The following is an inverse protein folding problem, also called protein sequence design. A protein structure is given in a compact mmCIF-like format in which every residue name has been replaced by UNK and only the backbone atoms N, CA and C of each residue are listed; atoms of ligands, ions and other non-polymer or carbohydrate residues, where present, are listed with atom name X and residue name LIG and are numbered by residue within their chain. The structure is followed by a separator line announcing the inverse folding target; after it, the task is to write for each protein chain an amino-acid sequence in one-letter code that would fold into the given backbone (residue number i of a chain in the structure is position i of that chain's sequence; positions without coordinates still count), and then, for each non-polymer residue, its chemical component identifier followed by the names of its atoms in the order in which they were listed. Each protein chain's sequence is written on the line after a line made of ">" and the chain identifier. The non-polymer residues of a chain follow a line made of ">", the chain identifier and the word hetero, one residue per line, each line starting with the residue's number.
data_IF_016228656985
#
_entry.id   IF_016228656985
#
_cell.length_a   1.000
_cell.length_b   1.000
_cell.length_c   1.000
_cell.angle_alpha   90.00
_cell.angle_beta   90.00
_cell.angle_gamma   90.00
#
_symmetry.space_group_name_H-M   'P 1'
#
loop_
_entity.id
_entity.type
_entity.pdbx_description
1 polymer ?
#
# COMPACT_ATOMS: atom_id res chain seq x y z
N UNK A 1 35.70 -40.16 26.94
CA UNK A 1 34.74 -40.86 26.66
C UNK A 1 33.04 -40.52 27.04
N UNK A 2 32.96 -40.19 25.95
CA UNK A 2 31.55 -38.80 25.98
C UNK A 2 30.25 -40.46 26.52
N UNK A 3 29.80 -39.58 27.43
CA UNK A 3 29.12 -40.49 28.02
C UNK A 3 27.57 -40.87 27.28
N UNK A 4 27.82 -42.25 27.28
CA UNK A 4 27.12 -43.07 26.50
C UNK A 4 25.28 -43.73 27.30
N UNK A 5 25.56 -42.65 28.80
CA UNK A 5 24.21 -42.99 29.35
C UNK A 5 23.35 -42.21 28.97
N UNK A 6 23.65 -40.50 29.02
CA UNK A 6 23.00 -39.68 28.52
C UNK A 6 21.97 -39.79 27.64
N UNK A 7 23.01 -40.31 26.22
CA UNK A 7 22.54 -40.61 24.80
C UNK A 7 21.29 -41.55 24.71
N UNK A 8 21.17 -42.86 25.71
CA UNK A 8 20.58 -43.73 26.18
C UNK A 8 18.87 -43.46 26.40
N UNK A 9 18.96 -42.54 27.82
CA UNK A 9 18.23 -41.83 28.69
C UNK A 9 17.46 -40.83 27.77
N UNK A 10 17.83 -40.29 26.49
CA UNK A 10 17.30 -39.53 25.87
C UNK A 10 16.35 -40.39 24.36
N UNK A 11 16.80 -41.37 24.20
CA UNK A 11 16.25 -42.43 23.09
C UNK A 11 14.72 -43.36 24.01
N UNK A 12 14.85 -43.38 25.18
CA UNK A 12 14.15 -44.26 25.86
C UNK A 12 12.54 -43.37 26.69
N UNK A 13 12.83 -41.71 26.09
CA UNK A 13 11.66 -40.73 26.24
C UNK A 13 10.51 -40.73 24.89
N UNK A 14 10.99 -41.07 24.03
CA UNK A 14 10.25 -41.36 22.88
C UNK A 14 9.27 -41.99 22.90
N UNK A 15 7.71 -42.39 23.81
CA UNK A 15 7.30 -42.75 23.37
C UNK A 15 5.88 -42.33 22.28
N UNK A 16 6.31 -43.93 21.91
CA UNK A 16 5.44 -43.81 20.24
C UNK A 16 3.96 -43.22 20.20
N UNK A 17 3.90 -42.22 19.82
CA UNK A 17 2.56 -41.41 18.94
C UNK A 17 1.78 -42.32 18.90
N UNK A 18 0.29 -42.65 19.63
CA UNK A 18 -0.33 -43.75 19.44
C UNK A 18 -1.25 -43.13 18.45
N UNK A 19 -1.60 -44.16 17.22
CA UNK A 19 -2.50 -44.42 15.94
C UNK A 19 -3.58 -43.22 16.41
N UNK A 20 -4.05 -42.88 17.61
CA UNK A 20 -5.26 -42.01 17.81
C UNK A 20 -4.52 -40.51 17.32
N UNK A 21 -3.56 -39.81 17.58
CA UNK A 21 -2.86 -38.62 17.94
C UNK A 21 -2.12 -38.92 16.20
N UNK A 22 -1.90 -39.73 15.64
CA UNK A 22 -1.69 -39.70 13.85
C UNK A 22 -2.65 -39.20 13.45
N UNK A 23 -3.89 -40.27 13.56
CA UNK A 23 -4.83 -39.87 12.67
C UNK A 23 -5.37 -38.59 12.81
N UNK A 24 -5.81 -37.83 14.24
CA UNK A 24 -6.05 -36.78 14.51
C UNK A 24 -5.03 -35.60 13.92
N UNK A 25 -3.85 -35.80 13.76
CA UNK A 25 -3.10 -35.08 13.49
C UNK A 25 -2.82 -34.39 11.73
N UNK A 26 -3.11 -36.01 11.49
CA UNK A 26 -3.45 -35.93 9.49
C UNK A 26 -5.18 -35.31 9.17
N UNK A 27 -5.90 -35.48 9.99
CA UNK A 27 -7.32 -34.94 9.66
C UNK A 27 -6.95 -33.31 10.07
N UNK A 28 -6.04 -32.73 11.06
CA UNK A 28 -6.07 -31.31 11.34
C UNK A 28 -5.42 -31.16 9.70
N UNK A 29 -4.49 -31.40 9.62
CA UNK A 29 -3.81 -30.92 8.86
C UNK A 29 -4.29 -31.14 7.55
N UNK A 30 -5.32 -32.14 6.85
CA UNK A 30 -6.22 -31.89 5.88
C UNK A 30 -7.13 -30.69 5.87
N UNK A 31 -7.54 -30.74 7.31
CA UNK A 31 -8.55 -29.09 7.48
C UNK A 31 -8.12 -28.21 7.36
N UNK A 32 -6.66 -27.79 7.97
CA UNK A 32 -5.62 -26.72 7.58
C UNK A 32 -5.43 -26.60 6.20
N UNK A 33 -5.13 -27.70 5.12
CA UNK A 33 -5.13 -27.75 3.43
C UNK A 33 -6.38 -27.16 3.01
N UNK A 34 -7.34 -28.22 3.39
CA UNK A 34 -9.01 -27.44 3.01
C UNK A 34 -9.37 -25.99 3.21
N UNK A 35 -9.17 -25.69 4.30
CA UNK A 35 -9.30 -23.98 4.91
C UNK A 35 -8.36 -22.99 3.79
N UNK A 36 -6.96 -23.40 3.78
CA UNK A 36 -6.16 -22.79 2.77
C UNK A 36 -6.68 -22.44 1.59
N UNK A 37 -6.86 -23.93 0.88
CA UNK A 37 -7.79 -24.03 -0.56
C UNK A 37 -9.31 -23.09 -0.41
N UNK A 38 -10.28 -23.13 0.50
CA UNK A 38 -10.84 -22.46 0.48
C UNK A 38 -11.47 -21.19 0.46
N UNK A 39 -10.09 -20.28 1.18
CA UNK A 39 -9.71 -18.81 0.76
C UNK A 39 -9.15 -18.42 -0.41
N UNK A 40 -8.13 -19.39 -0.92
CA UNK A 40 -7.35 -19.33 -2.01
C UNK A 40 -8.25 -19.26 -3.52
N UNK A 41 -9.51 -20.17 -3.34
CA UNK A 41 -10.13 -20.48 -4.72
C UNK A 41 -10.87 -19.28 -4.75
N UNK A 42 -11.66 -18.55 -4.09
CA UNK A 42 -12.58 -17.16 -4.59
C UNK A 42 -11.32 -16.09 -5.20
N UNK A 43 -9.84 -15.53 -4.31
CA UNK A 43 -9.14 -15.08 -4.70
C UNK A 43 -8.05 -15.29 -6.04
N UNK A 44 -8.10 -16.59 -6.55
CA UNK A 44 -7.92 -17.39 -7.47
C UNK A 44 -9.18 -16.80 -8.82
N UNK A 45 -10.31 -17.09 -8.44
CA UNK A 45 -11.37 -17.41 -9.29
C UNK A 45 -11.69 -15.73 -9.83
N UNK A 46 -11.19 -14.26 -8.55
CA UNK A 46 -11.38 -13.01 -9.01
C UNK A 46 -10.12 -12.96 -9.77
N UNK A 47 -8.66 -12.88 -9.39
CA UNK A 47 -7.38 -12.51 -10.43
C UNK A 47 -7.61 -13.27 -11.70
N UNK A 48 -8.14 -14.65 -12.50
CA UNK A 48 -8.09 -15.32 -13.15
C UNK A 48 -9.78 -14.48 -14.09
N UNK A 49 -10.35 -14.11 -13.37
CA UNK A 49 -11.79 -13.78 -14.13
C UNK A 49 -10.91 -11.87 -14.61
N UNK A 50 -10.63 -11.44 -13.75
CA UNK A 50 -10.11 -10.11 -14.05
C UNK A 50 -8.93 -10.27 -15.27
N UNK A 51 -7.81 -11.38 -15.27
CA UNK A 51 -6.92 -11.26 -16.46
C UNK A 51 -7.50 -12.07 -17.28
N UNK A 52 -8.84 -12.20 -17.44
CA UNK A 52 -9.76 -12.97 -18.68
C UNK A 52 -10.14 -12.28 -19.61
N UNK A 53 -11.16 -10.82 -18.46
CA UNK A 53 -11.81 -10.04 -19.37
C UNK A 53 -10.95 -8.84 -19.57
N UNK A 54 -9.86 -8.43 -18.92
CA UNK A 54 -9.06 -7.35 -18.53
C UNK A 54 -8.51 -7.44 -19.63
N UNK A 55 -7.74 -8.55 -19.90
CA UNK A 55 -7.23 -8.50 -21.64
C UNK A 55 -7.23 -8.07 -22.81
N UNK A 56 -8.71 -8.70 -22.95
CA UNK A 56 -9.11 -8.52 -23.94
C UNK A 56 -9.72 -6.89 -24.25
N UNK A 57 -9.88 -5.64 -23.49
CA UNK A 57 -9.93 -4.69 -23.29
C UNK A 57 -9.01 -3.80 -23.61
N UNK A 58 -7.91 -4.03 -23.00
CA UNK A 58 -6.44 -3.28 -22.93
C UNK A 58 -6.00 -3.31 -24.14
N UNK A 59 -5.81 -1.67 -24.57
CA UNK A 59 -5.18 -1.39 -26.22
C UNK A 59 -4.33 -0.23 -25.76
N UNK A 60 -3.69 0.13 -27.03
CA UNK A 60 -3.15 1.45 -26.64
C UNK A 60 -3.89 2.33 -27.00
N UNK A 61 -4.98 2.33 -27.27
CA UNK A 61 -5.79 3.43 -26.80
C UNK A 61 -6.43 3.81 -25.60
N UNK A 62 -6.42 2.51 -25.25
CA UNK A 62 -6.97 2.40 -23.51
C UNK A 62 -5.86 3.01 -22.75
N UNK A 63 -4.57 3.28 -22.78
CA UNK A 63 -3.59 3.95 -22.60
C UNK A 63 -3.73 5.12 -22.42
N UNK A 64 -3.64 5.28 -23.60
CA UNK A 64 -3.24 6.94 -24.57
C UNK A 64 -4.73 8.04 -24.68
N UNK A 65 -5.65 7.94 -25.01
CA UNK A 65 -6.80 8.10 -24.69
C UNK A 65 -7.28 8.52 -23.91
N UNK A 66 -8.11 9.82 -23.51
CA UNK A 66 -9.52 10.01 -22.72
C UNK A 66 -10.46 9.54 -22.68
N UNK A 67 -11.38 9.19 -21.70
CA UNK A 67 -13.12 9.05 -22.12
C UNK A 67 -13.37 9.53 -22.99
N UNK A 68 -14.57 8.48 -23.88
CA UNK A 68 -15.08 9.46 -24.36
C UNK A 68 -16.56 9.16 -23.72
N UNK A 69 -17.57 9.88 -24.56
CA UNK A 69 -18.75 10.36 -24.15
C UNK A 69 -19.65 9.00 -23.95
N UNK A 70 -20.36 8.61 -23.28
CA UNK A 70 -21.39 7.85 -22.79
C UNK A 70 -22.58 7.53 -23.93
N UNK A 71 -21.98 6.09 -24.74
CA UNK A 71 -22.96 5.54 -25.55
C UNK A 71 -22.10 5.51 -26.91
N UNK A 72 -20.72 6.16 -27.24
CA UNK A 72 -19.65 6.36 -27.57
C UNK A 72 -18.34 5.51 -27.94
N UNK A 73 -17.98 4.20 -28.66
CA UNK A 73 -17.42 3.10 -28.83
C UNK A 73 -15.98 3.76 -28.42
N UNK A 74 -15.28 3.00 -27.88
CA UNK A 74 -13.71 3.20 -27.66
C UNK A 74 -12.88 4.50 -26.73
N UNK A 75 -12.39 4.88 -26.86
CA UNK A 75 -11.40 6.14 -25.84
C UNK A 75 -10.71 5.09 -24.63
N UNK A 76 -10.04 5.93 -23.52
CA UNK A 76 -9.38 5.10 -22.66
C UNK A 76 -9.56 5.65 -21.46
N UNK A 77 -8.59 5.11 -20.47
CA UNK A 77 -8.41 6.01 -19.43
C UNK A 77 -7.14 6.47 -18.59
N UNK A 78 -6.33 6.70 -19.77
CA UNK A 78 -5.23 7.84 -19.32
C UNK A 78 -5.19 8.59 -18.44
N UNK A 79 -6.40 9.59 -18.55
CA UNK A 79 -6.23 10.64 -17.31
C UNK A 79 -6.59 10.18 -16.24
N UNK A 80 -6.91 9.09 -15.92
CA UNK A 80 -7.54 8.70 -14.67
C UNK A 80 -6.06 7.57 -14.00
N UNK A 81 -5.22 6.96 -14.88
CA UNK A 81 -3.99 6.84 -14.81
C UNK A 81 -2.93 7.89 -14.13
N UNK A 82 -2.87 8.78 -14.89
CA UNK A 82 -1.98 10.06 -14.65
C UNK A 82 -2.30 10.59 -13.40
N UNK A 83 -3.78 10.78 -13.36
CA UNK A 83 -4.68 11.47 -12.06
C UNK A 83 -4.08 10.76 -10.80
N UNK A 84 -4.08 9.25 -10.70
CA UNK A 84 -3.82 8.69 -9.73
C UNK A 84 -2.59 8.69 -9.32
N UNK A 85 -0.94 8.44 -10.01
CA UNK A 85 0.08 8.81 -10.19
C UNK A 85 0.05 9.94 -9.40
N UNK A 86 -0.69 11.15 -9.69
CA UNK A 86 -0.63 12.62 -9.26
C UNK A 86 -0.74 12.35 -7.87
N UNK A 87 -2.31 11.81 -7.52
CA UNK A 87 -2.71 12.04 -6.09
C UNK A 87 -1.71 10.89 -5.60
N UNK A 88 -1.57 9.67 -5.76
CA UNK A 88 -0.83 8.74 -4.94
C UNK A 88 1.35 9.36 -4.56
N UNK A 89 1.38 10.37 -5.55
CA UNK A 89 2.79 10.78 -5.55
C UNK A 89 2.70 11.87 -4.74
N UNK A 90 1.61 12.77 -4.60
CA UNK A 90 1.26 13.78 -3.05
C UNK A 90 1.02 13.10 -1.73
N UNK A 91 0.05 11.62 -1.91
CA UNK A 91 -0.35 10.91 -0.33
C UNK A 91 0.92 10.50 0.23
N UNK A 92 2.10 10.13 -1.03
CA UNK A 92 3.12 9.08 -0.88
C UNK A 92 4.35 10.70 -0.26
N UNK A 93 4.54 11.51 -0.59
CA UNK A 93 5.33 12.63 -0.44
C UNK A 93 4.70 13.44 1.20
N UNK A 94 3.73 12.75 1.30
CA UNK A 94 3.09 13.75 2.74
C UNK A 94 3.43 12.25 3.69
N UNK A 95 2.87 11.37 3.65
CA UNK A 95 2.10 10.13 3.80
C UNK A 95 3.71 9.50 4.74
N UNK A 96 4.88 9.24 3.98
CA UNK A 96 6.18 8.43 4.14
C UNK A 96 6.66 9.34 5.37
N UNK A 97 7.23 10.56 4.77
CA UNK A 97 8.15 11.02 6.03
C UNK A 97 7.12 11.57 7.65
N UNK A 98 6.09 12.00 7.49
CA UNK A 98 5.18 11.90 8.75
C UNK A 98 5.10 10.33 9.09
N UNK A 99 5.04 9.61 8.83
CA UNK A 99 4.80 7.93 9.11
C UNK A 99 5.95 7.54 9.68
N UNK A 100 7.01 7.41 8.96
CA UNK A 100 8.17 7.11 9.13
C UNK A 100 8.61 7.89 10.13
N UNK A 101 9.00 9.38 10.67
CA UNK A 101 9.25 10.09 11.53
C UNK A 101 8.43 9.44 13.04
N UNK A 102 7.16 9.61 12.94
CA UNK A 102 6.13 9.10 14.27
C UNK A 102 7.36 7.71 14.52
N UNK A 103 6.88 6.64 13.32
CA UNK A 103 7.26 5.79 14.03
C UNK A 103 8.46 5.74 14.51
N UNK A 104 9.73 6.29 13.82
CA UNK A 104 10.92 6.45 14.95
C UNK A 104 11.18 6.99 16.40
N UNK A 105 10.01 7.97 16.16
CA UNK A 105 9.91 8.62 17.34
C UNK A 105 9.14 7.21 18.50
N UNK A 106 7.98 6.95 18.33
CA UNK A 106 7.82 5.84 18.95
C UNK A 106 8.28 4.23 19.28
N UNK A 107 9.22 4.15 18.40
CA UNK A 107 10.89 3.05 18.92
C UNK A 107 11.34 3.61 19.69
N UNK A 108 12.07 5.00 19.43
CA UNK A 108 13.07 5.28 20.58
C UNK A 108 12.73 6.33 21.44
N UNK A 109 11.54 6.50 21.57
CA UNK A 109 11.34 7.97 22.37
C UNK A 109 10.37 7.66 22.87
N UNK A 110 9.24 6.91 22.47
CA UNK A 110 8.11 6.85 22.41
C UNK A 110 7.51 6.02 23.98
N UNK A 111 8.44 5.92 24.71
CA UNK A 111 7.78 5.45 26.37
C UNK A 111 7.01 6.38 27.39
N UNK A 112 6.51 7.17 26.74
CA UNK A 112 5.83 8.38 27.76
C UNK A 112 4.26 8.43 27.27
N UNK A 113 3.35 9.50 27.51
CA UNK A 113 2.30 9.65 27.76
C UNK A 113 1.74 10.09 26.04
N UNK A 114 2.92 10.98 25.91
CA UNK A 114 2.62 11.20 24.29
C UNK A 114 2.61 10.20 22.93
N UNK A 115 3.68 8.88 23.29
CA UNK A 115 3.97 7.84 22.85
C UNK A 115 2.64 7.12 22.64
N UNK A 116 1.92 7.01 24.10
CA UNK A 116 0.67 6.44 23.78
C UNK A 116 -0.58 7.19 23.29
N UNK A 117 -0.47 8.49 23.50
CA UNK A 117 -1.47 8.81 22.63
C UNK A 117 -1.45 8.92 21.11
N UNK A 118 -0.12 8.84 20.56
CA UNK A 118 -0.21 8.54 19.42
C UNK A 118 -0.07 7.05 18.41
N UNK A 119 -0.02 6.57 19.08
CA UNK A 119 -0.01 4.87 19.33
C UNK A 119 -1.73 4.36 19.15
N UNK A 120 -2.34 5.49 20.50
CA UNK A 120 -3.83 4.65 20.45
C UNK A 120 -4.53 5.92 19.09
N UNK A 121 -3.97 6.95 18.66
CA UNK A 121 -4.37 7.95 17.61
C UNK A 121 -4.08 6.58 16.11
N UNK A 122 -3.45 6.15 16.41
CA UNK A 122 -2.73 5.58 14.92
C UNK A 122 -3.58 4.25 14.89
N UNK A 123 -4.00 3.37 16.11
CA UNK A 123 -4.78 2.62 15.68
C UNK A 123 -6.00 2.61 15.70
N UNK A 124 -6.90 3.60 16.00
CA UNK A 124 -7.88 4.50 15.95
C UNK A 124 -8.20 4.93 14.52
N UNK A 125 -6.82 5.69 14.04
CA UNK A 125 -7.25 6.09 12.69
C UNK A 125 -7.14 4.76 11.62
N UNK A 126 -6.29 3.84 12.03
CA UNK A 126 -6.52 2.12 11.35
C UNK A 126 -7.73 1.63 10.82
N UNK A 127 -8.36 1.70 11.93
CA UNK A 127 -10.35 0.81 12.28
C UNK A 127 -11.39 1.90 11.57
N UNK A 128 -11.27 3.77 11.65
CA UNK A 128 -12.01 4.06 10.78
C UNK A 128 -12.21 3.53 9.35
N UNK A 129 -13.34 4.02 8.43
CA UNK A 129 -14.17 3.55 7.55
C UNK A 129 -13.67 4.54 6.76
N UNK A 130 -12.73 4.15 5.32
CA UNK A 130 -12.19 5.00 4.43
C UNK A 130 -13.24 6.21 4.03
N UNK A 131 -14.23 6.00 4.04
CA UNK A 131 -15.53 7.21 3.44
C UNK A 131 -15.62 7.90 4.45
N UNK A 132 -15.28 8.10 5.73
CA UNK A 132 -15.26 8.90 6.87
C UNK A 132 -14.28 9.60 7.00
N UNK A 133 -13.09 9.47 6.71
CA UNK A 133 -11.49 10.15 6.30
C UNK A 133 -12.18 10.92 5.09
N UNK A 134 -12.53 10.83 4.37
CA UNK A 134 -12.83 11.36 2.60
C UNK A 134 -13.59 12.39 3.17
N UNK A 135 -15.02 12.44 4.18
CA UNK A 135 -15.83 13.22 4.63
C UNK A 135 -15.00 14.22 5.49
N UNK A 136 -14.23 13.82 6.03
CA UNK A 136 -13.40 14.61 7.27
C UNK A 136 -12.31 15.46 6.54
N UNK A 137 -12.11 15.22 5.30
CA UNK A 137 -11.24 15.91 4.33
C UNK A 137 -11.60 16.90 3.51
N UNK A 138 -13.16 16.18 3.26
CA UNK A 138 -14.09 17.39 2.35
C UNK A 138 -14.45 18.42 2.88
N UNK A 139 -14.84 18.26 4.56
CA UNK A 139 -15.46 19.14 5.55
C UNK A 139 -13.93 20.00 5.52
N UNK A 140 -12.95 19.93 5.81
CA UNK A 140 -11.64 20.83 6.27
C UNK A 140 -10.79 21.42 4.81
N UNK A 141 -10.52 20.70 3.80
CA UNK A 141 -9.95 21.00 2.75
C UNK A 141 -11.22 21.71 1.63
N UNK A 142 -11.98 20.55 1.41
CA UNK A 142 -12.72 20.74 -0.13
C UNK A 142 -13.27 22.03 0.08
N UNK A 143 -14.29 22.09 1.27
CA UNK A 143 -15.01 23.40 1.35
C UNK A 143 -14.27 24.48 1.33
N UNK A 144 -13.19 24.89 1.36
CA UNK A 144 -12.22 26.25 1.09
C UNK A 144 -11.65 25.77 -0.30
N UNK A 145 -10.95 25.02 -0.41
CA UNK A 145 -10.48 24.99 -1.66
C UNK A 145 -10.81 24.32 -2.92
N UNK A 146 -11.79 23.81 -2.87
CA UNK A 146 -12.69 23.05 -3.59
C UNK A 146 -11.80 21.71 -3.78
N UNK A 147 -12.44 21.03 -4.88
CA UNK A 147 -12.00 19.53 -5.35
C UNK A 147 -10.68 19.87 -6.03
N UNK A 148 -9.91 18.70 -5.55
CA UNK A 148 -8.65 18.91 -5.83
C UNK A 148 -7.93 17.54 -5.94
N UNK A 149 -6.62 17.57 -7.11
CA UNK A 149 -5.57 16.16 -6.47
C UNK A 149 -4.70 16.66 -5.28
N UNK A 150 -4.84 17.59 -4.94
CA UNK A 150 -4.12 17.79 -3.56
C UNK A 150 -5.21 17.43 -2.12
N UNK A 151 -6.21 17.68 -2.34
CA UNK A 151 -7.16 17.30 -1.56
C UNK A 151 -7.11 15.53 -1.52
N UNK A 152 -7.62 14.57 -2.52
CA UNK A 152 -7.34 13.81 -2.48
C UNK A 152 -5.85 13.22 -2.04
N UNK A 153 -4.94 13.64 -2.69
CA UNK A 153 -3.58 12.92 -1.95
C UNK A 153 -3.23 13.15 -0.70
N UNK A 154 -4.07 14.40 0.00
CA UNK A 154 -4.11 14.77 1.55
C UNK A 154 -5.05 13.43 2.26
N UNK A 155 -5.76 12.93 1.55
CA UNK A 155 -6.79 12.76 2.06
C UNK A 155 -6.41 10.59 2.48
N UNK A 156 -5.69 10.58 1.59
CA UNK A 156 -4.53 9.30 1.16
C UNK A 156 -3.61 9.16 2.36
N UNK A 157 -3.01 10.19 2.11
CA UNK A 157 -1.91 10.55 2.93
C UNK A 157 -2.34 10.36 4.61
N UNK A 158 -3.62 10.98 5.29
CA UNK A 158 -4.27 10.80 6.29
C UNK A 158 -4.49 9.06 6.88
N UNK A 159 -4.60 8.37 5.68
CA UNK A 159 -4.35 6.73 5.73
C UNK A 159 -3.37 6.28 5.76
N UNK A 160 -2.45 6.62 5.23
CA UNK A 160 -1.37 6.27 4.90
C UNK A 160 -0.36 6.08 6.48
N UNK A 161 -0.05 7.35 6.97
CA UNK A 161 0.64 7.48 8.28
C UNK A 161 0.29 6.73 9.44
N UNK A 162 -0.45 6.14 10.01
CA UNK A 162 -1.24 5.28 10.77
C UNK A 162 -0.30 3.92 10.51
N UNK A 163 -0.54 3.58 9.37
CA UNK A 163 0.12 2.27 9.08
C UNK A 163 1.39 2.04 9.00
N UNK A 164 1.81 3.49 7.88
CA UNK A 164 3.68 3.44 7.97
C UNK A 164 3.92 3.74 9.30
N UNK A 165 2.86 4.30 10.28
CA UNK A 165 3.93 4.48 11.88
C UNK A 165 3.97 3.76 12.64
N UNK A 166 2.74 2.71 12.58
CA UNK A 166 3.03 0.99 13.21
C UNK A 166 3.75 0.15 12.58
N UNK A 167 4.23 0.17 11.13
CA UNK A 167 4.83 -0.24 10.70
C UNK A 167 6.41 -0.26 11.15
N UNK A 168 6.91 0.95 10.93
CA UNK A 168 8.17 1.38 11.30
C UNK A 168 8.28 1.36 12.67
N UNK A 169 7.86 1.68 13.63
CA UNK A 169 7.71 1.21 14.94
C UNK A 169 7.83 -0.48 15.19
N UNK A 170 7.19 -0.85 15.00
CA UNK A 170 7.45 -2.43 14.73
C UNK A 170 8.82 -3.14 14.57
N UNK A 171 8.98 -2.58 13.31
CA UNK A 171 10.58 -3.02 12.68
C UNK A 171 11.69 -2.66 12.87
N UNK A 172 11.41 -1.53 13.61
CA UNK A 172 12.73 -0.53 13.98
C UNK A 172 12.77 -1.44 16.32
N UNK A 173 11.59 -2.14 16.29
CA UNK A 173 12.07 -2.43 17.62
C UNK A 173 12.26 -4.26 17.51
N UNK A 174 12.25 -4.46 15.83
CA UNK A 174 13.24 -6.13 15.81
C UNK A 174 14.36 -5.74 16.05
N UNK A 175 14.99 -4.86 15.86
CA UNK A 175 16.54 -4.99 15.68
C UNK A 175 17.44 -5.44 17.52
N UNK A 176 18.34 -5.68 17.34
CA UNK A 176 18.83 -6.27 18.40
C UNK A 176 19.07 -5.24 19.28
N UNK A 177 19.00 -5.62 20.55
CA UNK A 177 19.50 -4.12 21.40
C UNK A 177 20.99 -4.26 21.50
N UNK A 178 21.63 -5.12 21.42
CA UNK A 178 22.89 -5.48 21.34
C UNK A 178 23.78 -4.20 20.44
N UNK A 179 22.83 -4.13 19.08
CA UNK A 179 23.55 -3.17 18.37
C UNK A 179 23.92 -1.63 18.86
N UNK A 180 22.46 -1.63 19.08
CA UNK A 180 22.49 0.24 19.98
C UNK A 180 23.39 0.36 21.13
N UNK A 181 23.69 -0.92 21.81
CA UNK A 181 24.55 -0.97 23.06
C UNK A 181 25.92 -0.59 22.80
N UNK A 182 26.09 -1.54 21.97
CA UNK A 182 27.85 -1.28 20.93
C UNK A 182 27.81 0.05 20.70
N UNK A 183 27.43 0.85 19.66
CA UNK A 183 27.38 1.81 19.54
C UNK A 183 27.16 3.13 20.46
N UNK A 184 26.67 2.74 21.41
CA UNK A 184 26.73 3.73 22.61
C UNK A 184 27.69 3.31 23.42
N UNK A 185 28.59 2.46 23.49
CA UNK A 185 29.39 1.87 24.16
C UNK A 185 30.83 3.00 23.25
N UNK A 186 30.53 2.85 22.08
CA UNK A 186 31.84 3.85 21.21
C UNK A 186 31.60 5.21 21.43
N UNK A 187 30.39 5.94 22.21
CA UNK A 187 30.27 7.30 22.09
C UNK A 187 29.16 7.51 21.21
N UNK A 188 28.61 7.23 20.39
CA UNK A 188 27.86 7.55 19.25
C UNK A 188 26.65 7.95 20.02
N UNK A 189 26.01 9.38 19.97
CA UNK A 189 24.88 9.87 20.15
C UNK A 189 23.67 9.36 19.61
N UNK A 190 22.27 9.28 21.02
CA UNK A 190 21.42 8.02 20.69
C UNK A 190 20.72 8.78 19.10
N UNK A 191 20.67 10.31 18.44
CA UNK A 191 20.30 10.25 17.19
C UNK A 191 20.77 9.47 16.02
N UNK A 192 22.03 9.93 16.13
CA UNK A 192 22.73 9.08 15.10
C UNK A 192 22.81 7.51 14.98
N UNK A 193 22.57 6.43 16.51
CA UNK A 193 22.77 5.53 16.44
C UNK A 193 21.49 4.72 15.38
N UNK A 194 20.44 6.41 16.22
CA UNK A 194 18.68 5.39 15.11
C UNK A 194 18.62 5.65 13.66
N UNK A 195 19.64 6.55 12.73
CA UNK A 195 19.53 7.09 11.79
C UNK A 195 20.65 6.38 11.11
N UNK A 196 22.00 6.11 11.46
CA UNK A 196 22.70 5.26 11.00
C UNK A 196 22.81 3.54 10.77
N UNK A 197 22.26 3.48 12.26
CA UNK A 197 22.43 1.69 12.63
C UNK A 197 21.21 0.92 12.05
N UNK A 198 20.18 1.47 13.77
CA UNK A 198 18.85 1.29 13.90
C UNK A 198 17.80 1.13 12.61
N UNK A 199 17.55 2.78 12.26
CA UNK A 199 16.75 2.36 10.88
C UNK A 199 17.06 1.58 9.55
N UNK A 200 18.99 2.07 9.20
CA UNK A 200 19.74 1.25 8.38
C UNK A 200 19.48 -0.53 8.27
N UNK A 201 19.74 -0.97 9.68
CA UNK A 201 19.30 -1.96 9.87
C UNK A 201 18.17 -2.74 9.64
N UNK A 202 16.83 -1.72 9.70
CA UNK A 202 15.23 -2.32 9.70
C UNK A 202 14.92 -1.61 8.22
N UNK A 203 15.81 -0.88 7.52
CA UNK A 203 15.05 -0.47 6.36
C UNK A 203 14.52 -1.08 5.15
N UNK A 204 14.52 -2.16 4.95
CA UNK A 204 14.07 -3.33 4.24
C UNK A 204 11.99 -3.59 4.84
N UNK A 205 12.42 -3.77 5.99
CA UNK A 205 11.36 -3.81 6.90
C UNK A 205 10.56 -2.81 6.57
N UNK A 206 10.75 -1.69 6.78
CA UNK A 206 10.40 -0.27 6.86
C UNK A 206 9.63 0.22 5.36
N UNK A 207 10.61 -0.14 4.43
CA UNK A 207 9.62 0.13 3.11
C UNK A 207 8.68 -0.80 2.80
N UNK A 208 8.94 -2.13 3.29
CA UNK A 208 7.98 -3.37 2.59
C UNK A 208 6.41 -2.43 3.70
N UNK A 209 6.44 -1.85 4.63
CA UNK A 209 5.36 -1.26 5.71
C UNK A 209 5.05 -0.48 4.46
N UNK A 210 5.80 1.07 4.28
CA UNK A 210 5.82 1.77 3.24
C UNK A 210 4.93 0.93 2.05
N UNK A 211 5.45 0.42 1.42
CA UNK A 211 4.60 -0.43 0.29
C UNK A 211 3.45 -0.91 0.57
N UNK A 212 3.02 -1.61 1.82
CA UNK A 212 1.55 -2.16 2.24
C UNK A 212 0.99 -1.27 2.08
N UNK A 213 1.46 0.20 3.13
CA UNK A 213 0.56 1.09 3.08
C UNK A 213 -0.01 1.56 1.67
N UNK A 214 0.81 2.32 0.65
CA UNK A 214 0.57 2.37 -0.67
C UNK A 214 -0.17 1.72 -1.89
N UNK A 215 0.23 0.87 -1.35
CA UNK A 215 -0.72 -0.28 -1.53
C UNK A 215 -2.44 -0.35 -1.88
N UNK A 216 -2.12 -0.62 -0.32
CA UNK A 216 -3.70 -0.51 0.10
C UNK A 216 -4.38 1.05 -0.09
N UNK A 217 -3.65 2.68 -0.12
CA UNK A 217 -4.62 3.31 -0.56
C UNK A 217 -4.59 3.48 -2.14
N UNK A 218 -3.40 2.78 -3.06
CA UNK A 218 -4.08 3.45 -4.45
C UNK A 218 -5.13 2.69 -5.00
N UNK A 219 -5.72 1.67 -4.56
CA UNK A 219 -6.86 0.94 -4.63
C UNK A 219 -7.97 1.46 -3.78
N UNK A 220 -8.10 2.73 -3.34
CA UNK A 220 -9.58 3.05 -2.27
C UNK A 220 -9.59 4.40 -3.29
N UNK A 221 -11.03 3.87 -3.17
CA UNK A 221 -12.37 5.11 -3.77
C UNK A 221 -13.00 5.89 -3.37
N UNK A 222 -13.04 5.66 -2.34
CA UNK A 222 -14.64 6.26 -1.01
C UNK A 222 -14.00 7.51 -0.81
N UNK A 223 -12.92 8.08 -0.13
CA UNK A 223 -12.25 9.34 0.16
C UNK A 223 -11.56 9.88 -1.31
N UNK A 224 -11.51 9.32 -1.89
CA UNK A 224 -10.88 10.53 -3.47
C UNK A 224 -12.65 10.80 -4.08
N UNK A 225 -13.66 9.83 -3.93
CA UNK A 225 -14.98 10.72 -4.38
C UNK A 225 -15.57 12.26 -3.70
N UNK A 226 -15.08 12.38 -2.21
CA UNK A 226 -15.32 13.78 -1.52
C UNK A 226 -14.08 14.43 -1.60
N UNK A 227 -12.65 13.79 -2.73
CA UNK A 227 -11.88 15.41 -2.35
C UNK A 227 -11.12 15.35 -3.54
N UNK A 228 -11.12 14.25 -4.93
CA UNK A 228 -10.69 14.73 -6.11
C UNK A 228 -12.11 14.81 -6.99
N UNK A 229 -13.24 14.22 -6.82
CA UNK A 229 -14.59 14.32 -7.11
C UNK A 229 -14.76 13.47 -8.99
N UNK A 230 -13.23 13.25 -9.43
CA UNK A 230 -12.59 12.47 -10.81
C UNK A 230 -13.56 13.71 -11.71
N UNK A 231 -12.75 14.24 -12.95
CA UNK A 231 -13.13 14.67 -13.94
C UNK A 231 -12.35 13.58 -14.90
N UNK A 232 -13.96 13.11 -15.60
CA UNK A 232 -13.32 12.48 -17.18
C UNK A 232 -13.44 13.36 -17.99
N UNK A 233 -12.93 14.38 -18.05
CA UNK A 233 -12.82 15.15 -19.01
C UNK A 233 -12.10 16.13 -19.02
N UNK A 234 -11.02 15.71 -17.36
CA UNK A 234 -9.60 16.43 -17.47
C UNK A 234 -8.74 16.59 -18.31
N UNK A 235 -8.61 17.51 -19.20
CA UNK A 235 -7.91 17.56 -19.61
C UNK A 235 -6.42 18.18 -19.04
N UNK A 236 -5.97 18.09 -18.41
CA UNK A 236 -4.81 17.88 -17.55
C UNK A 236 -3.55 16.79 -19.02
N UNK A 237 -2.65 18.34 -19.27
CA UNK A 237 -2.27 17.53 -20.80
C UNK A 237 -1.32 16.36 -19.97
N UNK A 238 -1.45 15.43 -20.93
CA UNK A 238 -0.82 13.87 -20.39
C UNK A 238 0.26 14.23 -21.52
N UNK A 239 1.86 13.83 -20.76
CA UNK A 239 3.02 14.32 -21.22
C UNK A 239 3.46 14.01 -22.12
N UNK A 240 2.58 13.23 -23.09
CA UNK A 240 2.55 13.10 -24.72
C UNK A 240 1.83 14.30 -25.75
N UNK A 241 0.61 15.27 -24.99
CA UNK A 241 0.03 15.65 -25.73
C UNK A 241 1.03 17.23 -25.69
N UNK A 242 0.97 17.80 -27.16
CA UNK A 242 1.58 19.12 -28.37
C UNK A 242 1.60 20.20 -27.35
N UNK A 243 0.25 20.29 -26.43
CA UNK A 243 0.06 21.71 -25.99
C UNK A 243 0.71 21.53 -24.38
N UNK A 244 1.50 20.39 -24.16
CA UNK A 244 2.68 20.07 -22.91
C UNK A 244 3.20 21.44 -22.64
N UNK A 245 4.14 21.99 -23.30
CA UNK A 245 4.72 23.51 -23.27
C UNK A 245 4.69 25.00 -22.33
N UNK A 246 2.82 25.29 -22.42
CA UNK A 246 2.38 26.45 -22.04
C UNK A 246 1.80 26.45 -21.22
N UNK A 247 1.38 25.37 -20.01
CA UNK A 247 1.59 25.47 -18.57
C UNK A 247 2.23 24.80 -17.50
N UNK A 248 2.51 25.26 -16.50
CA UNK A 248 3.20 24.60 -15.69
C UNK A 248 2.31 23.78 -15.02
N UNK A 249 3.10 22.42 -14.37
CA UNK A 249 2.32 21.39 -13.55
C UNK A 249 1.54 21.66 -12.81
N UNK A 250 1.54 22.96 -12.02
CA UNK A 250 0.18 23.08 -10.60
C UNK A 250 -1.00 23.05 -11.06
N UNK A 251 -1.57 23.18 -12.97
CA UNK A 251 -2.54 23.19 -12.85
C UNK A 251 -3.07 22.12 -12.48
N UNK A 252 -2.82 20.89 -12.49
CA UNK A 252 -3.52 19.85 -11.87
C UNK A 252 -3.45 19.50 -10.63
N UNK A 253 -2.71 19.82 -9.93
CA UNK A 253 -3.52 19.78 -8.38
C UNK A 253 -4.15 20.43 -7.85
N UNK A 254 -4.24 21.53 -8.09
CA UNK A 254 -5.64 22.26 -7.38
C UNK A 254 -7.18 22.42 -8.28
N UNK A 255 -7.29 21.12 -9.24
CA UNK A 255 -8.70 21.18 -9.95
C UNK A 255 -9.35 19.48 -9.72
N UNK A 256 -10.18 19.72 -10.05
CA UNK A 256 -11.15 18.12 -9.79
C UNK A 256 -9.83 17.28 -10.78
N UNK A 257 -9.77 15.97 -10.34
CA UNK A 257 -8.96 15.17 -10.94
C UNK A 257 -9.17 14.13 -11.51
N UNK A 258 -9.53 13.42 -12.44
CA UNK A 258 -9.35 11.71 -12.56
C UNK A 258 -9.10 11.00 -11.15
N UNK A 259 -9.17 9.62 -11.00
CA UNK A 259 -8.78 9.04 -10.35
C UNK A 259 -9.25 7.36 -11.00
N UNK A 260 -8.11 6.37 -11.19
CA UNK A 260 -8.54 5.11 -11.59
C UNK A 260 -9.51 4.58 -11.30
N UNK A 261 -9.47 4.27 -9.62
CA UNK A 261 -9.70 3.97 -8.75
C UNK A 261 -11.91 3.99 -9.06
N UNK A 262 -11.64 5.64 -8.83
CA UNK A 262 -12.94 6.40 -8.93
C UNK A 262 -14.02 5.72 -10.56
N UNK A 263 -12.83 6.05 -11.63
CA UNK A 263 -13.51 5.92 -12.89
C UNK A 263 -14.04 4.26 -13.01
N UNK A 264 -13.13 3.21 -12.44
CA UNK A 264 -13.36 1.85 -12.68
C UNK A 264 -14.70 1.83 -11.90
N UNK A 265 -15.00 2.40 -10.36
CA UNK A 265 -15.90 2.07 -10.20
C UNK A 265 -17.63 3.03 -10.56
N UNK A 266 -17.09 4.16 -11.65
CA UNK A 266 -17.99 4.42 -11.56
C UNK A 266 -18.57 3.81 -13.50
N UNK A 267 -17.66 3.01 -13.89
CA UNK A 267 -18.03 2.22 -15.05
C UNK A 267 -18.03 0.81 -14.94
N UNK A 268 -17.49 0.33 -13.95
CA UNK A 268 -18.36 -0.66 -13.45
C UNK A 268 -20.02 -0.93 -12.82
N UNK A 269 -20.86 0.51 -12.65
CA UNK A 269 -22.01 0.48 -12.41
C UNK A 269 -23.07 1.67 -13.10
N UNK A 270 -22.16 1.68 -14.48
CA UNK A 270 -22.73 2.01 -15.60
C UNK A 270 -23.93 0.95 -16.32
N UNK A 271 -25.02 1.34 -16.80
CA UNK A 271 -25.69 0.54 -17.46
C UNK A 271 -24.92 0.44 -19.21
N UNK A 272 -23.86 0.65 -19.38
CA UNK A 272 -23.40 0.27 -20.83
C UNK A 272 -22.66 -0.92 -20.60
N UNK A 273 -22.14 -1.43 -21.77
CA UNK A 273 -21.38 -3.16 -21.80
C UNK A 273 -19.97 -2.62 -22.43
N UNK A 274 -19.76 -1.50 -22.85
CA UNK A 274 -18.26 -0.97 -23.53
C UNK A 274 -17.47 -0.34 -22.33
N UNK A 275 -18.44 0.53 -21.83
CA UNK A 275 -17.60 1.30 -19.99
C UNK A 275 -17.52 -0.14 -19.32
N UNK A 276 -18.38 -0.95 -18.93
CA UNK A 276 -17.99 -2.69 -18.01
C UNK A 276 -17.12 -2.82 -18.79
N UNK A 277 -15.96 -3.29 -20.37
CA UNK A 277 -15.59 -3.95 -20.62
C UNK A 277 -13.85 -2.88 -20.09
N UNK A 278 -13.88 -1.65 -20.44
CA UNK A 278 -12.81 -0.35 -19.99
C UNK A 278 -12.75 -0.75 -18.07
N UNK A 279 -14.04 -1.02 -16.84
CA UNK A 279 -13.90 -0.76 -15.72
C UNK A 279 -13.20 -2.21 -15.54
N UNK A 280 -13.15 -3.28 -16.22
CA UNK A 280 -12.32 -4.77 -16.34
C UNK A 280 -10.45 -4.37 -16.62
N UNK A 281 -10.14 -3.16 -17.99
CA UNK A 281 -8.97 -3.14 -18.25
C UNK A 281 -8.35 -2.12 -17.07
N UNK A 282 -9.60 -1.15 -16.64
CA UNK A 282 -9.05 -0.37 -15.78
C UNK A 282 -8.51 -0.58 -14.42
N UNK A 283 -9.20 -1.99 -13.73
CA UNK A 283 -9.05 -2.93 -12.69
C UNK A 283 -7.34 -3.53 -13.10
N UNK A 284 -7.26 -4.13 -14.08
CA UNK A 284 -6.05 -4.57 -14.36
C UNK A 284 -5.08 -3.65 -14.51
N UNK A 285 -4.79 -2.70 -14.96
CA UNK A 285 -4.06 -1.37 -15.81
C UNK A 285 -3.52 -1.65 -14.48
N UNK A 286 -4.62 -0.84 -13.11
CA UNK A 286 -4.17 -0.28 -11.78
C UNK A 286 -3.66 -1.31 -10.73
N UNK A 287 -3.52 -3.08 -11.22
CA UNK A 287 -3.12 -3.81 -10.55
C UNK A 287 -1.84 -4.04 -11.05
N UNK A 288 -1.39 -3.71 -12.63
CA UNK A 288 -0.17 -3.95 -12.61
C UNK A 288 0.36 -2.88 -12.31
N UNK A 289 0.23 -1.30 -12.26
CA UNK A 289 0.23 -0.19 -11.61
C UNK A 289 1.41 -0.45 -10.36
N UNK A 290 0.08 -1.05 -9.73
CA UNK A 290 0.73 -1.21 -8.09
C UNK A 290 1.79 -2.34 -7.80
N UNK A 291 1.22 -3.02 -8.57
CA UNK A 291 2.71 -4.33 -8.47
C UNK A 291 4.23 -3.30 -8.88
N UNK A 292 3.67 -3.29 -10.44
CA UNK A 292 5.06 -2.50 -10.89
C UNK A 292 6.13 -1.51 -9.93
N UNK A 293 5.18 -0.25 -9.18
CA UNK A 293 5.32 0.01 -8.26
C UNK A 293 6.48 -0.17 -7.41
N UNK A 294 5.50 -1.17 -6.66
CA UNK A 294 5.76 -1.98 -5.27
C UNK A 294 7.26 -2.74 -5.34
N UNK A 295 7.36 -3.60 -6.80
CA UNK A 295 8.37 -4.44 -6.89
C UNK A 295 9.46 -3.73 -7.64
N UNK A 296 9.42 -2.59 -8.31
CA UNK A 296 10.72 -1.34 -8.51
C UNK A 296 11.33 -0.97 -7.48
N UNK A 297 10.65 -0.82 -6.36
CA UNK A 297 11.14 0.15 -5.19
C UNK A 297 11.86 -1.02 -4.42
N UNK A 298 10.98 -2.44 -4.48
CA UNK A 298 12.03 -3.45 -4.03
C UNK A 298 13.47 -3.75 -4.13
N UNK A 299 13.00 -3.63 -5.49
CA UNK A 299 14.29 -4.05 -6.41
C UNK A 299 15.12 -3.47 -6.15
N UNK A 300 15.53 -1.87 -5.97
CA UNK A 300 15.85 -1.12 -5.60
C UNK A 300 16.80 -0.91 -4.70
N UNK A 301 15.74 -1.24 -3.18
CA UNK A 301 16.03 -1.54 -2.22
C UNK A 301 16.91 -2.73 -2.16
N UNK A 302 16.94 -3.72 -2.71
CA UNK A 302 17.86 -4.98 -2.62
C UNK A 302 19.31 -4.68 -3.03
N UNK A 303 19.14 -4.24 -4.06
CA UNK A 303 20.42 -3.55 -4.87
C UNK A 303 21.18 -2.58 -3.76
N UNK A 304 21.10 -2.16 -3.13
CA UNK A 304 21.43 -1.12 -2.33
C UNK A 304 22.09 -1.75 -1.23
N UNK A 305 21.56 -2.68 -0.87
CA UNK A 305 21.57 -3.82 0.47
C UNK A 305 22.68 -3.93 0.33
N UNK A 306 23.06 -4.80 -0.89
CA UNK A 306 24.37 -5.79 -1.26
C UNK A 306 25.33 -4.81 -1.53
N UNK A 307 25.48 -3.38 -1.84
CA UNK A 307 26.43 -2.64 -1.98
C UNK A 307 27.39 -2.00 -0.73
N UNK A 308 26.72 -2.65 0.58
CA UNK A 308 27.53 -1.85 0.90
C UNK A 308 28.14 -2.87 2.68
N UNK A 309 28.48 -4.34 2.03
CA UNK A 309 28.94 -5.01 2.38
C UNK A 309 30.92 -5.24 1.83
#
# INVERSE_FOLDING_TARGET
>A
MPDTASSLAVQQTMRPVSLYRRAVDHVMTAAAFATVLLVLAPLIAIFGYLLYKGVQSVNWAFLTQIPKPEGEAGGGMANGIVGSMIILSVASLIGVPFGVGAGIYLAEFGRNRLGSAIRFTADVLNGVPSIVTGIVAYAILVRRSGFSALAGGVALAIMMVPTITRTTEEMLLLVPQALREAAYGLGVSRWRTTLSITLRTATSGVITGIMLAFARVAGETAPLLFTALGNEFWSGRLPWDSHWHRQPWTVGLNQPTAALPLQIFKYATSPYDDLHRQAWAGALVLIILIVTAVSAVRYTVRRGSFGAA
#
